data_IF_504273510220
#
_entry.id   IF_504273510220
#
_cell.length_a   1.000
_cell.length_b   1.000
_cell.length_c   1.000
_cell.angle_alpha   90.00
_cell.angle_beta   90.00
_cell.angle_gamma   90.00
#
_symmetry.space_group_name_H-M   'P 1'
#
loop_
_entity.id
_entity.type
_entity.pdbx_description
1 polymer ?
#
# COMPACT_ATOMS: atom_id res chain seq x y z
N UNK A 1 -4.72 12.58 9.58
CA UNK A 1 -4.60 11.60 8.37
C UNK A 1 -4.04 10.28 8.17
N UNK A 2 -3.70 9.48 9.21
CA UNK A 2 -4.12 7.80 9.38
C UNK A 2 -5.15 7.34 10.03
N UNK A 3 -6.08 8.28 9.94
CA UNK A 3 -7.49 7.23 10.05
C UNK A 3 -7.85 7.63 8.84
N UNK A 4 -7.93 8.04 7.97
CA UNK A 4 -8.83 8.26 7.22
C UNK A 4 -8.80 7.14 6.30
N UNK A 5 -7.82 5.73 5.85
CA UNK A 5 -7.81 4.75 5.64
C UNK A 5 -8.78 3.61 6.28
N UNK A 6 -9.02 3.81 7.49
CA UNK A 6 -10.24 2.82 8.10
C UNK A 6 -11.32 3.71 7.61
N UNK A 7 -11.58 4.72 7.22
CA UNK A 7 -12.96 5.58 7.17
C UNK A 7 -13.61 4.66 6.04
N UNK A 8 -12.26 4.51 5.00
CA UNK A 8 -12.67 4.74 3.52
C UNK A 8 -12.86 3.24 3.33
N UNK A 9 -12.53 1.95 4.18
CA UNK A 9 -12.93 0.85 4.22
C UNK A 9 -14.43 0.69 4.99
N UNK A 10 -14.58 1.72 5.56
CA UNK A 10 -16.01 1.29 6.62
C UNK A 10 -17.36 1.75 5.86
N UNK A 11 -16.76 2.70 4.80
CA UNK A 11 -17.66 3.60 3.80
C UNK A 11 -17.28 3.15 2.30
N UNK A 12 -16.83 1.50 2.33
CA UNK A 12 -16.46 0.93 0.72
C UNK A 12 -15.94 1.57 -0.09
N UNK A 13 -15.12 2.72 0.19
CA UNK A 13 -14.89 3.50 -1.07
C UNK A 13 -13.37 2.65 -1.64
N UNK A 14 -13.22 1.28 -0.99
CA UNK A 14 -12.27 0.72 -1.51
C UNK A 14 -12.45 -0.86 -1.80
N UNK A 15 -11.65 -1.43 -2.16
CA UNK A 15 -12.16 -3.04 -2.65
C UNK A 15 -12.01 -3.76 -1.35
N UNK A 16 -13.32 -4.61 -0.67
CA UNK A 16 -12.87 -5.22 0.43
C UNK A 16 -12.86 -6.76 -0.06
N UNK A 17 -11.51 -6.91 -0.53
CA UNK A 17 -10.80 -7.83 -0.87
C UNK A 17 -11.04 -9.12 -0.02
N UNK A 18 -11.26 -9.93 0.21
CA UNK A 18 -10.92 -10.97 1.10
C UNK A 18 -9.91 -11.03 1.18
N UNK A 19 -9.06 -11.76 2.45
CA UNK A 19 -8.32 -12.50 2.58
C UNK A 19 -7.92 -13.34 4.34
N UNK A 20 -7.26 -14.18 4.56
CA UNK A 20 -6.71 -15.38 5.36
C UNK A 20 -5.88 -14.67 6.40
N UNK A 21 -5.87 -14.33 7.54
CA UNK A 21 -4.91 -13.85 8.43
C UNK A 21 -3.11 -14.57 8.29
N UNK A 22 -2.48 -14.43 8.18
CA UNK A 22 -1.40 -14.22 8.24
C UNK A 22 -0.18 -14.81 9.23
N UNK A 23 -0.68 -14.07 10.10
CA UNK A 23 -0.31 -13.93 11.84
C UNK A 23 -0.92 -14.11 12.60
N UNK A 24 -0.34 -14.45 13.84
CA UNK A 24 -1.60 -14.81 14.69
C UNK A 24 -2.44 -16.20 15.26
N UNK A 25 -3.47 -15.92 15.22
CA UNK A 25 -4.57 -16.65 15.18
C UNK A 25 -4.98 -17.38 13.59
N UNK A 26 -4.29 -18.22 12.90
CA UNK A 26 -4.71 -18.22 11.17
C UNK A 26 -5.90 -19.63 11.34
N UNK A 27 -6.36 -19.62 12.14
CA UNK A 27 -7.38 -21.05 12.28
C UNK A 27 -9.17 -20.05 11.75
N UNK A 28 -8.68 -18.73 12.63
CA UNK A 28 -10.17 -17.77 11.76
C UNK A 28 -10.74 -17.78 10.63
N UNK A 29 -11.79 -17.98 10.03
CA UNK A 29 -12.22 -17.51 9.02
C UNK A 29 -11.63 -16.12 8.22
N UNK A 30 -12.22 -16.28 6.52
CA UNK A 30 -11.24 -15.29 5.93
C UNK A 30 -11.97 -14.17 6.16
N UNK A 31 -11.25 -12.66 6.30
CA UNK A 31 -12.13 -11.72 6.31
C UNK A 31 -11.87 -10.85 5.68
N UNK A 32 -12.52 -9.60 5.28
CA UNK A 32 -12.07 -8.63 4.85
C UNK A 32 -11.60 -7.07 5.55
N UNK A 33 -11.54 -6.32 5.30
CA UNK A 33 -11.17 -5.11 5.63
C UNK A 33 -12.53 -4.60 6.52
N UNK A 34 -13.55 -4.19 5.29
CA UNK A 34 -14.20 -3.81 5.49
C UNK A 34 -15.66 -4.33 6.51
N UNK A 35 -15.24 -5.75 6.70
CA UNK A 35 -16.20 -6.46 7.80
C UNK A 35 -15.49 -6.55 8.89
N UNK A 36 -14.06 -5.80 9.27
CA UNK A 36 -13.00 -5.45 9.96
C UNK A 36 -13.36 -3.81 10.84
N UNK A 37 -13.61 -3.13 9.76
CA UNK A 37 -13.99 -1.63 10.24
C UNK A 37 -15.55 -1.56 10.05
N UNK A 38 -16.79 -2.43 10.13
CA UNK A 38 -17.69 -2.31 10.56
C UNK A 38 -18.85 -1.89 11.29
N UNK A 39 -17.84 -2.69 12.57
CA UNK A 39 -18.24 -2.55 13.35
C UNK A 39 -17.31 -1.49 14.51
N UNK A 40 -16.23 -0.89 14.14
CA UNK A 40 -15.51 0.12 14.73
C UNK A 40 -15.79 1.87 15.08
N UNK A 41 -16.13 2.04 15.97
CA UNK A 41 -16.13 3.59 16.57
C UNK A 41 -15.15 4.35 16.22
N UNK A 42 -15.78 5.69 15.94
CA UNK A 42 -14.49 6.76 15.24
C UNK A 42 -13.71 7.00 16.42
N UNK A 43 -14.15 7.00 17.55
CA UNK A 43 -13.36 6.50 18.98
C UNK A 43 -11.93 5.42 18.89
N UNK A 44 -13.25 4.04 18.25
CA UNK A 44 -11.59 3.37 18.29
C UNK A 44 -10.51 3.41 16.81
N UNK A 45 -11.18 3.58 15.52
CA UNK A 45 -11.02 4.26 14.21
C UNK A 45 -9.60 5.09 15.04
N UNK A 46 -9.91 6.23 15.43
CA UNK A 46 -8.70 6.81 16.15
C UNK A 46 -7.41 6.67 17.27
N UNK A 47 -8.18 5.67 18.10
CA UNK A 47 -6.95 5.19 18.83
C UNK A 47 -5.97 3.90 17.97
N UNK A 48 -6.93 3.26 17.14
CA UNK A 48 -6.37 2.05 16.31
C UNK A 48 -5.01 2.85 15.45
N UNK A 49 -5.56 3.92 14.91
CA UNK A 49 -4.46 4.44 13.90
C UNK A 49 -3.58 5.26 14.73
N UNK A 50 -3.62 6.07 16.28
CA UNK A 50 -2.67 6.10 16.80
C UNK A 50 -1.80 5.16 17.18
N UNK A 51 -2.32 4.29 17.36
CA UNK A 51 -1.27 2.58 17.97
C UNK A 51 -0.65 2.78 16.83
N UNK A 52 -1.30 1.77 15.83
CA UNK A 52 -0.32 1.72 14.68
C UNK A 52 0.44 2.98 14.53
N UNK A 53 0.55 4.20 14.09
CA UNK A 53 1.40 5.19 13.56
C UNK A 53 2.45 5.05 14.71
N UNK A 54 2.78 4.99 15.82
CA UNK A 54 3.63 4.54 17.30
C UNK A 54 4.40 3.46 16.88
N UNK A 55 4.00 2.87 15.86
CA UNK A 55 4.81 1.39 15.83
C UNK A 55 6.16 1.44 14.96
N UNK A 56 7.46 1.04 15.26
CA UNK A 56 7.90 1.14 14.27
C UNK A 56 7.61 0.15 13.04
N UNK A 57 7.79 0.81 11.97
CA UNK A 57 7.41 0.00 10.11
C UNK A 57 9.03 -0.98 10.34
N UNK A 58 7.99 -2.31 10.11
CA UNK A 58 9.09 -3.16 9.55
C UNK A 58 9.12 -3.51 8.51
N UNK A 59 9.81 -3.52 7.35
CA UNK A 59 9.71 -4.26 5.85
C UNK A 59 9.57 -5.31 5.69
N UNK A 60 8.62 -5.82 4.63
CA UNK A 60 8.39 -6.84 4.70
C UNK A 60 9.90 -8.28 4.33
N UNK A 61 9.94 -8.98 4.64
CA UNK A 61 11.19 -10.13 4.48
C UNK A 61 10.60 -11.03 3.32
N UNK A 62 10.80 -10.80 2.08
CA UNK A 62 10.65 -11.35 0.90
C UNK A 62 11.36 -11.79 -0.53
N UNK A 63 11.22 -12.65 -1.20
CA UNK A 63 11.50 -12.62 -2.43
C UNK A 63 11.54 -11.57 -3.82
N UNK A 64 12.56 -10.76 -4.26
CA UNK A 64 12.46 -10.12 -5.38
C UNK A 64 13.24 -10.15 -6.74
N UNK A 65 13.03 -9.77 -8.02
CA UNK A 65 13.79 -9.80 -8.81
C UNK A 65 15.18 -8.29 -8.64
N UNK A 66 16.01 -8.89 -8.54
CA UNK A 66 17.29 -7.80 -8.13
C UNK A 66 17.38 -6.73 -9.62
N UNK A 67 17.16 -7.54 -11.02
CA UNK A 67 17.36 -6.47 -12.03
C UNK A 67 15.99 -5.71 -12.31
N UNK A 68 15.10 -6.03 -12.10
CA UNK A 68 13.70 -5.51 -12.12
C UNK A 68 13.75 -3.94 -10.91
N UNK A 69 14.10 -4.44 -9.76
CA UNK A 69 14.19 -3.51 -8.60
C UNK A 69 15.14 -2.20 -9.11
N UNK A 70 16.39 -2.91 -9.95
CA UNK A 70 17.45 -1.47 -10.08
C UNK A 70 16.50 -0.73 -11.34
N UNK A 71 15.72 -1.31 -12.33
CA UNK A 71 15.01 -0.60 -13.29
C UNK A 71 14.14 0.29 -12.49
N UNK A 72 13.15 -0.26 -11.72
CA UNK A 72 12.02 0.27 -10.86
C UNK A 72 12.70 1.61 -9.86
N UNK A 73 14.21 1.42 -9.33
CA UNK A 73 14.71 2.24 -9.08
C UNK A 73 14.68 3.84 -9.88
N UNK A 74 15.42 3.41 -10.92
CA UNK A 74 15.55 4.59 -11.85
C UNK A 74 14.21 5.63 -12.19
N UNK A 75 12.74 4.47 -12.65
CA UNK A 75 11.33 4.85 -12.95
C UNK A 75 11.19 5.79 -11.33
N UNK A 76 11.30 5.27 -9.85
CA UNK A 76 10.87 5.94 -8.90
C UNK A 76 11.51 7.37 -8.65
N UNK A 77 12.71 7.64 -9.19
CA UNK A 77 13.05 8.64 -9.15
C UNK A 77 12.95 9.56 -10.11
N UNK A 78 12.27 9.22 -11.33
CA UNK A 78 12.08 9.82 -11.90
C UNK A 78 10.82 11.00 -12.22
N UNK A 79 9.57 9.53 -11.75
CA UNK A 79 8.00 9.86 -11.84
C UNK A 79 7.17 9.63 -10.28
N UNK A 80 8.41 9.31 -9.39
CA UNK A 80 7.04 8.74 -7.91
C UNK A 80 7.70 9.68 -6.76
N UNK A 81 9.14 10.24 -6.77
CA UNK A 81 9.91 10.28 -5.46
C UNK A 81 9.48 11.72 -5.20
N UNK A 82 8.66 12.89 -6.23
CA UNK A 82 8.82 13.72 -5.52
C UNK A 82 7.61 13.58 -4.68
N UNK A 83 6.54 12.58 -4.16
CA UNK A 83 5.24 12.40 -3.14
C UNK A 83 5.84 11.14 -2.42
N UNK A 84 6.04 10.35 -3.11
CA UNK A 84 6.89 9.45 -2.31
C UNK A 84 8.32 9.46 -2.24
N UNK A 85 9.03 10.13 -1.16
CA UNK A 85 10.18 10.62 -0.71
C UNK A 85 10.99 9.50 -0.05
N UNK A 86 12.31 9.67 -0.33
CA UNK A 86 13.10 8.60 0.26
C UNK A 86 12.81 7.09 0.21
N UNK A 87 12.90 7.03 -1.34
CA UNK A 87 12.31 5.89 -1.65
C UNK A 87 11.03 5.29 -1.64
N UNK A 88 10.22 5.93 -1.35
CA UNK A 88 9.16 5.44 -0.59
C UNK A 88 9.08 5.02 0.87
N UNK A 89 9.91 5.23 1.32
CA UNK A 89 9.96 4.67 2.94
C UNK A 89 9.94 6.33 4.28
N UNK A 90 9.23 7.19 3.71
CA UNK A 90 9.03 8.24 4.53
C UNK A 90 7.62 8.31 5.18
N UNK A 91 7.15 7.96 6.22
CA UNK A 91 6.22 8.24 6.48
C UNK A 91 5.61 9.81 7.00
N UNK A 92 5.85 10.94 6.95
CA UNK A 92 5.62 11.95 7.21
C UNK A 92 5.48 12.46 5.90
N UNK A 93 5.90 12.42 4.72
CA UNK A 93 5.53 12.86 3.30
C UNK A 93 4.22 12.65 3.20
N UNK A 94 3.58 13.30 2.09
CA UNK A 94 2.48 13.76 1.62
C UNK A 94 1.39 12.36 1.19
N UNK A 95 2.31 11.49 1.17
CA UNK A 95 2.07 9.69 0.46
C UNK A 95 2.38 9.14 1.52
N UNK A 96 1.79 7.78 0.75
CA UNK A 96 2.25 6.25 1.75
C UNK A 96 3.28 5.39 1.70
N UNK A 97 3.71 5.00 2.65
CA UNK A 97 4.99 4.08 2.88
C UNK A 97 4.75 2.96 1.70
N UNK A 98 5.41 3.15 0.65
CA UNK A 98 5.96 1.77 -0.71
C UNK A 98 6.98 0.73 -0.14
N UNK A 99 7.92 1.88 0.48
CA UNK A 99 8.95 0.58 0.27
C UNK A 99 9.17 -0.41 1.61
N UNK A 100 9.51 -1.39 1.39
CA UNK A 100 8.78 -2.79 2.31
C UNK A 100 7.97 -3.48 2.49
N UNK A 101 6.84 -2.61 1.55
CA UNK A 101 5.63 -3.22 1.71
C UNK A 101 5.60 -4.98 0.78
N UNK A 102 4.51 -5.53 1.17
CA UNK A 102 4.32 -7.08 0.34
C UNK A 102 3.81 -6.51 -0.96
N UNK A 103 4.70 -7.27 -1.66
CA UNK A 103 4.69 -7.61 -3.56
C UNK A 103 3.20 -7.87 -3.75
N UNK A 104 2.66 -8.73 -3.41
CA UNK A 104 1.31 -9.08 -3.61
C UNK A 104 0.08 -7.91 -2.98
N UNK A 105 0.32 -7.02 -2.16
CA UNK A 105 -0.60 -6.09 -1.46
C UNK A 105 0.14 -4.96 -3.03
N UNK A 106 0.57 -4.56 -3.30
CA UNK A 106 1.30 -3.45 -3.72
C UNK A 106 0.82 -4.26 -5.15
N UNK A 107 0.96 -5.01 -5.66
CA UNK A 107 0.72 -5.85 -6.74
C UNK A 107 -0.69 -5.34 -7.38
N UNK A 108 -2.10 -5.78 -6.26
CA UNK A 108 -2.98 -5.95 -5.83
C UNK A 108 -3.55 -4.16 -6.22
N UNK A 109 -2.96 -3.35 -5.34
CA UNK A 109 -2.82 -2.03 -5.22
C UNK A 109 -2.87 -1.64 -6.48
N UNK A 110 -1.62 -1.65 -7.22
CA UNK A 110 -1.75 -1.02 -8.81
C UNK A 110 -2.49 -1.37 -9.63
N UNK A 111 -2.90 -2.80 -9.69
CA UNK A 111 -3.89 -2.95 -10.52
C UNK A 111 -5.47 -2.45 -9.68
N UNK A 112 -5.98 -2.10 -8.52
CA UNK A 112 -7.10 -1.19 -7.90
C UNK A 112 -6.92 0.07 -8.62
N UNK A 113 -5.70 0.35 -8.65
CA UNK A 113 -5.74 2.16 -9.09
C UNK A 113 -6.04 1.74 -10.87
N UNK A 114 -5.57 1.20 -11.39
CA UNK A 114 -5.22 0.57 -12.74
C UNK A 114 -6.91 0.52 -13.29
N UNK A 115 -7.43 -0.20 -12.83
CA UNK A 115 -9.21 -0.87 -12.68
C UNK A 115 -9.80 0.56 -12.75
N UNK A 116 -9.16 1.79 -11.58
CA UNK A 116 -10.54 2.96 -10.99
C UNK A 116 -11.35 2.10 -9.91
N UNK A 117 -10.99 1.01 -9.64
CA UNK A 117 -11.58 0.28 -8.92
C UNK A 117 -11.43 1.18 -7.30
N UNK A 118 -10.17 1.86 -7.14
CA UNK A 118 -9.56 1.98 -6.01
C UNK A 118 -9.78 3.69 -6.81
N UNK A 119 -10.12 4.57 -5.73
CA UNK A 119 -10.22 6.17 -5.87
C UNK A 119 -8.78 6.62 -5.64
N UNK A 120 -8.01 7.56 -6.23
CA UNK A 120 -6.41 7.88 -6.32
C UNK A 120 -6.52 9.60 -6.45
N UNK A 121 -5.21 10.63 -6.29
CA UNK A 121 -5.91 11.66 -6.72
C UNK A 121 -5.34 11.35 -8.33
N UNK A 122 -5.51 13.10 -8.80
CA UNK A 122 -5.69 12.98 -10.17
C UNK A 122 -3.68 12.98 -10.50
N UNK A 123 -2.47 13.48 -9.45
CA UNK A 123 -1.90 13.54 -10.06
C UNK A 123 -1.14 12.39 -9.88
N UNK A 124 -1.76 11.75 -9.16
CA UNK A 124 -1.07 10.03 -9.25
C UNK A 124 -1.70 9.41 -10.31
N UNK A 125 -3.28 9.26 -10.76
CA UNK A 125 -3.60 8.59 -12.07
C UNK A 125 -2.62 9.04 -13.12
N UNK A 126 -2.34 10.45 -13.25
CA UNK A 126 -1.16 10.74 -14.53
C UNK A 126 -0.24 10.08 -14.48
N UNK A 127 0.11 9.94 -13.42
CA UNK A 127 1.51 9.07 -13.45
C UNK A 127 1.19 7.70 -13.74
N UNK A 128 0.26 7.14 -12.68
CA UNK A 128 0.28 5.56 -13.05
C UNK A 128 -0.30 5.46 -14.55
N UNK A 129 -1.28 5.73 -15.08
CA UNK A 129 -1.81 5.86 -16.39
C UNK A 129 -0.44 6.08 -17.57
N UNK A 130 0.98 6.58 -17.40
CA UNK A 130 1.61 6.70 -17.95
C UNK A 130 2.71 5.57 -17.64
N UNK A 131 2.88 4.74 -16.83
CA UNK A 131 3.11 3.22 -16.55
C UNK A 131 2.88 2.03 -17.81
N UNK A 132 3.86 2.00 -18.02
CA UNK A 132 3.46 0.29 -18.73
C UNK A 132 3.57 -0.60 -17.67
N UNK A 133 3.20 -2.45 -18.01
CA UNK A 133 3.27 -3.07 -17.26
C UNK A 133 4.47 -3.56 -16.87
N UNK A 134 5.38 -3.51 -17.82
CA UNK A 134 6.81 -3.48 -16.90
C UNK A 134 7.45 -2.49 -16.36
N UNK A 135 7.29 -0.97 -16.39
CA UNK A 135 7.61 -0.53 -15.26
C UNK A 135 6.94 -0.56 -14.32
N UNK A 136 5.51 -1.06 -13.79
CA UNK A 136 4.70 -1.65 -12.82
C UNK A 136 5.62 -2.81 -12.17
N UNK A 137 5.65 -3.43 -13.08
CA UNK A 137 6.16 -4.69 -12.32
C UNK A 137 7.80 -4.12 -11.86
N UNK A 138 8.75 -3.75 -12.67
CA UNK A 138 9.94 -2.93 -12.04
C UNK A 138 10.11 -2.31 -10.55
N UNK A 139 8.67 -1.53 -10.32
CA UNK A 139 8.32 -0.47 -9.64
C UNK A 139 7.95 -1.32 -8.20
N UNK A 140 7.10 -2.50 -8.53
CA UNK A 140 7.13 -3.50 -7.67
C UNK A 140 8.10 -4.28 -6.75
N UNK A 141 9.07 -4.77 -7.69
CA UNK A 141 10.31 -5.48 -7.20
C UNK A 141 11.15 -4.68 -6.42
N UNK A 142 11.56 -2.71 -7.37
CA UNK A 142 12.12 -2.06 -6.36
C UNK A 142 11.64 -1.87 -4.78
N UNK A 143 10.15 -1.35 -4.40
CA UNK A 143 9.78 -1.31 -3.21
C UNK A 143 9.61 -2.89 -2.66
N UNK A 144 9.23 -3.92 -3.11
CA UNK A 144 10.24 -5.08 -2.06
C UNK A 144 11.41 -5.58 -2.20
N UNK A 145 12.30 -4.64 -2.67
CA UNK A 145 14.04 -5.10 -2.57
C UNK A 145 14.23 -4.16 -0.64
N UNK A 146 13.30 -3.35 -0.76
CA UNK A 146 13.16 -2.26 0.39
C UNK A 146 13.43 -3.18 1.72
N UNK A 147 14.35 -4.06 2.11
CA UNK A 147 13.85 -4.85 3.33
C UNK A 147 15.00 -4.65 4.44
#
# INVERSE_FOLDING_TARGET
VHSEALYVYRDKGRPCAKSKYRQGDTARPETSMCDVTADLSDEMIEKLSGHYAALPFVPAKQDFDASLATAGKVIHERDCARCHSDGGSNPEDEASILAGQWLGYMRATFAEYASGEREQLDKMKQKMDSLSNEDVEALLHYYASQQ
#
